data_IF_639719161516
#
_entry.id   IF_639719161516
#
_cell.length_a   1.000
_cell.length_b   1.000
_cell.length_c   1.000
_cell.angle_alpha   90.00
_cell.angle_beta   90.00
_cell.angle_gamma   90.00
#
_symmetry.space_group_name_H-M   'P 1'
#
loop_
_entity.id
_entity.type
_entity.pdbx_description
1 polymer ?
#
# COMPACT_ATOMS: atom_id res chain seq x y z
N UNK A 1 39.60 -1.16 -12.89
CA UNK A 1 38.49 -0.59 -12.03
C UNK A 1 38.08 -1.61 -10.68
N UNK A 2 38.79 -3.08 -10.11
CA UNK A 2 38.14 -3.89 -9.05
C UNK A 2 39.12 -3.63 -8.38
N UNK A 3 40.19 -2.59 -7.84
CA UNK A 3 40.49 -2.32 -6.74
C UNK A 3 40.31 -0.84 -6.18
N UNK A 4 39.54 -0.06 -6.13
CA UNK A 4 38.80 1.18 -5.69
C UNK A 4 37.96 0.97 -4.91
N UNK A 5 36.62 -0.41 -5.14
CA UNK A 5 35.68 -0.39 -4.21
C UNK A 5 36.32 -1.39 -2.82
N UNK A 6 36.89 -2.08 -2.33
CA UNK A 6 37.53 -2.86 -1.77
C UNK A 6 37.85 -1.74 -0.65
N UNK A 7 38.69 -0.85 -0.76
CA UNK A 7 39.15 0.53 0.10
C UNK A 7 38.37 1.13 0.48
N UNK A 8 36.88 1.37 -0.40
CA UNK A 8 35.91 2.22 0.59
C UNK A 8 34.96 1.87 1.80
N UNK A 9 34.64 0.44 1.27
CA UNK A 9 33.91 -0.57 2.23
C UNK A 9 35.05 -0.61 3.86
N UNK A 10 36.34 -0.76 3.56
CA UNK A 10 37.26 -0.82 4.97
C UNK A 10 37.28 0.60 5.91
N UNK A 11 37.26 1.42 5.07
CA UNK A 11 37.08 3.13 5.80
C UNK A 11 36.16 3.07 6.53
N UNK A 12 34.92 2.55 5.49
CA UNK A 12 33.66 2.66 6.53
C UNK A 12 33.09 1.80 7.52
N UNK A 13 33.48 0.62 7.29
CA UNK A 13 33.69 -0.33 8.55
C UNK A 13 34.84 0.26 9.55
N UNK A 14 35.72 1.23 9.76
CA UNK A 14 36.93 1.64 10.30
C UNK A 14 36.17 2.31 11.25
N UNK A 15 35.72 3.35 10.53
CA UNK A 15 34.74 4.45 11.15
C UNK A 15 33.79 4.53 12.09
N UNK A 16 32.59 3.12 11.40
CA UNK A 16 32.20 2.81 12.36
C UNK A 16 32.26 2.19 13.55
N UNK A 17 33.15 1.29 13.92
CA UNK A 17 33.83 0.94 14.80
C UNK A 17 34.60 2.25 15.76
N UNK A 18 35.39 2.80 14.83
CA UNK A 18 35.71 4.44 15.67
C UNK A 18 34.62 4.95 16.40
N UNK A 19 33.48 5.31 15.74
CA UNK A 19 32.09 5.98 15.80
C UNK A 19 31.36 4.89 17.37
N UNK A 20 31.16 3.42 17.20
CA UNK A 20 30.93 3.18 18.00
C UNK A 20 31.50 3.20 19.56
N UNK A 21 32.82 3.49 19.35
CA UNK A 21 33.63 3.36 20.63
C UNK A 21 33.71 4.59 21.08
N UNK A 22 33.28 5.60 20.67
CA UNK A 22 33.20 7.02 21.06
C UNK A 22 31.84 7.26 21.49
N UNK A 23 30.78 6.53 21.33
CA UNK A 23 29.34 6.67 22.02
C UNK A 23 28.51 5.70 23.06
N UNK A 24 30.11 4.94 23.79
CA UNK A 24 29.40 4.25 24.70
C UNK A 24 29.10 5.23 25.77
N UNK A 25 28.17 4.85 26.29
CA UNK A 25 27.73 5.56 27.41
C UNK A 25 28.82 5.70 28.72
N UNK A 26 28.50 6.79 29.12
CA UNK A 26 29.73 7.43 29.94
C UNK A 26 29.61 6.67 31.19
N UNK A 27 28.72 5.82 31.73
CA UNK A 27 28.53 4.66 32.56
C UNK A 27 29.77 3.65 32.37
N UNK A 28 29.97 3.17 30.99
CA UNK A 28 30.80 2.02 30.77
C UNK A 28 32.17 2.55 31.35
N UNK A 29 32.51 4.28 30.79
CA UNK A 29 33.70 4.65 31.39
C UNK A 29 33.99 4.43 32.80
N UNK A 30 33.06 4.52 32.99
CA UNK A 30 32.88 5.22 34.49
C UNK A 30 32.96 3.59 35.46
N UNK A 31 32.59 2.53 34.82
CA UNK A 31 32.55 1.26 35.22
C UNK A 31 33.68 0.90 35.44
N UNK A 32 34.71 1.10 34.28
CA UNK A 32 36.27 0.46 34.18
C UNK A 32 37.35 1.61 35.26
N UNK A 33 36.44 2.75 35.73
CA UNK A 33 37.63 3.90 36.63
C UNK A 33 37.18 3.03 38.21
N UNK A 34 36.10 2.42 38.25
CA UNK A 34 35.70 2.27 39.17
C UNK A 34 36.43 0.77 39.69
N UNK A 35 36.44 -0.14 38.81
CA UNK A 35 37.48 -1.13 38.89
C UNK A 35 38.58 -1.78 39.40
N UNK A 36 39.34 -0.46 39.27
CA UNK A 36 40.53 -0.19 39.69
C UNK A 36 40.24 0.28 40.77
N UNK A 37 39.40 0.78 41.66
CA UNK A 37 39.63 1.37 42.90
C UNK A 37 39.09 0.30 43.81
N UNK A 38 38.38 -0.83 43.43
CA UNK A 38 37.66 -1.89 44.74
C UNK A 38 39.36 -3.48 44.42
N UNK A 39 39.84 -3.07 44.01
CA UNK A 39 41.25 -3.93 44.06
C UNK A 39 41.42 -3.60 45.29
N UNK A 40 41.55 -2.64 46.07
CA UNK A 40 42.17 -2.54 47.10
C UNK A 40 41.58 -2.80 48.58
N UNK A 41 39.99 -2.95 48.87
CA UNK A 41 39.34 -3.11 49.69
C UNK A 41 39.16 -4.91 49.79
N UNK A 42 39.48 -5.97 48.64
CA UNK A 42 38.94 -7.27 48.82
C UNK A 42 39.81 -8.11 49.28
N UNK A 43 40.71 -8.09 50.13
CA UNK A 43 41.73 -8.89 50.88
C UNK A 43 40.98 -9.05 52.20
N UNK A 44 40.04 -9.55 52.76
CA UNK A 44 39.72 -10.27 53.75
C UNK A 44 38.54 -11.69 53.64
N UNK A 45 39.33 -12.50 53.69
CA UNK A 45 39.06 -13.88 53.80
C UNK A 45 37.56 -14.67 54.37
N UNK A 46 37.33 -15.54 53.96
CA UNK A 46 36.81 -16.73 53.89
C UNK A 46 35.25 -16.51 53.74
N UNK A 47 34.99 -17.81 52.56
CA UNK A 47 33.36 -18.33 52.87
C UNK A 47 33.45 -19.37 51.75
N UNK A 48 33.21 -20.76 51.78
CA UNK A 48 33.29 -21.74 50.71
C UNK A 48 32.86 -21.92 49.69
N UNK A 49 33.35 -22.06 48.54
CA UNK A 49 32.85 -22.23 47.37
C UNK A 49 31.54 -22.88 47.00
N UNK A 50 30.32 -22.06 47.83
CA UNK A 50 29.31 -22.35 46.68
C UNK A 50 29.07 -22.39 45.39
N UNK A 51 29.34 -23.07 44.19
CA UNK A 51 28.43 -22.97 42.91
C UNK A 51 26.97 -22.15 42.67
N UNK A 52 27.52 -21.30 42.06
CA UNK A 52 26.06 -20.41 41.98
C UNK A 52 25.70 -20.69 40.32
N UNK A 53 24.40 -21.31 40.59
CA UNK A 53 23.63 -21.57 38.93
C UNK A 53 22.48 -20.43 38.83
N UNK A 54 22.31 -20.20 37.65
CA UNK A 54 21.06 -19.67 37.54
C UNK A 54 19.96 -20.92 36.46
N UNK A 55 19.13 -20.60 37.01
CA UNK A 55 17.54 -21.39 36.35
C UNK A 55 16.80 -20.83 35.88
N UNK A 56 16.74 -20.38 34.45
CA UNK A 56 16.05 -19.70 33.62
C UNK A 56 14.74 -20.94 33.58
N UNK A 57 13.32 -20.40 33.67
CA UNK A 57 12.23 -20.85 32.77
C UNK A 57 11.56 -19.91 32.17
N UNK A 58 10.87 -20.85 31.23
CA UNK A 58 10.41 -19.85 29.56
C UNK A 58 9.90 -20.75 28.76
N UNK A 59 8.97 -20.62 28.57
CA UNK A 59 7.99 -21.48 27.11
C UNK A 59 7.55 -23.22 27.97
N UNK A 60 7.40 -23.07 28.85
CA UNK A 60 7.55 -24.44 29.75
C UNK A 60 8.55 -25.25 29.61
N UNK A 61 9.64 -24.73 29.53
CA UNK A 61 11.30 -25.70 29.83
C UNK A 61 12.09 -24.60 30.31
N UNK A 62 13.11 -25.46 31.15
CA UNK A 62 13.90 -24.88 32.33
C UNK A 62 15.28 -24.99 31.57
N UNK A 63 16.21 -23.97 31.86
CA UNK A 63 17.54 -24.37 31.61
C UNK A 63 18.02 -23.48 32.65
N UNK A 64 19.16 -24.56 33.62
CA UNK A 64 19.88 -23.82 34.32
C UNK A 64 21.71 -23.76 33.69
N UNK A 65 22.22 -22.69 34.01
CA UNK A 65 23.58 -22.33 34.10
C UNK A 65 24.44 -22.34 35.24
N UNK A 66 25.69 -22.94 35.30
CA UNK A 66 27.09 -22.81 36.07
C UNK A 66 27.24 -21.39 36.40
N UNK A 67 27.56 -21.27 37.29
CA UNK A 67 28.56 -19.80 37.08
C UNK A 67 29.75 -19.88 36.94
N UNK A 68 30.43 -21.16 36.24
CA UNK A 68 31.82 -21.30 34.94
C UNK A 68 31.04 -21.13 34.34
N UNK A 69 29.76 -21.63 33.63
CA UNK A 69 29.34 -21.03 31.95
C UNK A 69 28.87 -19.67 32.23
N UNK A 70 28.43 -19.15 32.79
CA UNK A 70 28.14 -17.36 32.84
C UNK A 70 29.57 -16.82 33.12
N UNK A 71 30.71 -17.23 33.56
CA UNK A 71 31.92 -16.60 33.63
C UNK A 71 32.95 -16.80 32.84
N UNK A 72 32.87 -18.15 32.23
CA UNK A 72 34.13 -18.66 30.99
C UNK A 72 33.59 -17.67 30.03
N UNK A 73 35.18 -17.38 29.71
CA UNK A 73 35.23 -16.87 27.82
C UNK A 73 34.80 -17.89 27.34
N UNK A 74 33.74 -17.59 25.91
CA UNK A 74 33.64 -18.78 24.92
C UNK A 74 35.34 -18.64 24.07
N UNK A 75 35.44 -19.68 23.76
CA UNK A 75 36.82 -20.22 23.08
C UNK A 75 37.25 -19.27 21.61
N UNK A 76 36.72 -18.18 21.88
CA UNK A 76 36.46 -17.43 20.18
C UNK A 76 36.90 -15.87 20.52
N UNK A 77 36.50 -15.61 21.76
CA UNK A 77 36.71 -14.24 22.09
C UNK A 77 38.04 -13.96 22.84
N UNK A 78 38.85 -13.71 22.25
CA UNK A 78 40.38 -12.82 23.44
C UNK A 78 40.06 -11.38 23.65
N UNK A 79 39.48 -11.83 24.85
CA UNK A 79 39.60 -10.74 25.84
C UNK A 79 40.28 -11.17 27.18
N UNK A 80 41.39 -10.56 27.15
CA UNK A 80 42.30 -11.02 28.38
C UNK A 80 41.59 -10.30 29.72
N UNK A 81 41.08 -11.30 30.46
CA UNK A 81 40.48 -11.40 31.57
C UNK A 81 41.33 -11.76 32.03
N UNK A 82 42.28 -10.72 33.45
CA UNK A 82 42.99 -10.73 34.07
C UNK A 82 42.27 -11.90 35.32
N UNK A 83 43.11 -13.31 34.93
CA UNK A 83 42.75 -14.33 35.78
C UNK A 83 42.57 -14.49 37.11
N UNK A 84 43.00 -13.14 38.39
CA UNK A 84 42.56 -12.91 39.49
C UNK A 84 40.82 -12.08 39.59
N UNK A 85 40.09 -12.46 38.76
CA UNK A 85 38.81 -11.82 38.89
C UNK A 85 37.85 -12.90 38.96
N UNK A 86 38.15 -14.45 38.25
CA UNK A 86 37.15 -15.51 38.00
C UNK A 86 37.02 -16.33 38.82
N UNK A 87 37.81 -15.78 40.14
CA UNK A 87 37.59 -16.82 41.46
C UNK A 87 36.72 -16.38 42.67
N UNK A 88 36.19 -15.33 42.50
CA UNK A 88 35.32 -14.32 43.42
C UNK A 88 34.00 -15.16 44.10
N UNK A 89 34.18 -15.82 45.22
CA UNK A 89 32.56 -16.51 45.39
C UNK A 89 31.28 -15.71 44.78
N UNK A 90 30.60 -16.34 45.31
CA UNK A 90 29.41 -16.24 44.48
C UNK A 90 28.18 -15.10 45.49
N UNK A 91 28.87 -15.11 46.77
CA UNK A 91 28.50 -13.95 47.84
C UNK A 91 29.23 -12.91 47.59
N UNK A 92 30.73 -12.94 47.44
CA UNK A 92 31.66 -11.80 47.07
C UNK A 92 31.12 -10.89 46.04
N UNK A 93 30.55 -11.74 44.59
CA UNK A 93 30.23 -11.29 43.30
C UNK A 93 28.54 -10.86 43.57
N UNK A 94 27.91 -10.90 44.37
CA UNK A 94 26.74 -10.46 45.04
C UNK A 94 26.42 -9.03 45.67
N UNK A 95 27.73 -9.35 46.67
CA UNK A 95 27.58 -7.78 47.48
C UNK A 95 28.56 -6.78 46.66
N UNK A 96 29.26 -7.02 45.56
CA UNK A 96 30.20 -5.97 44.59
C UNK A 96 28.99 -5.56 43.79
N UNK A 97 27.93 -6.32 43.15
CA UNK A 97 27.04 -5.80 42.46
C UNK A 97 25.93 -4.76 43.09
N UNK A 98 25.75 -5.31 44.12
CA UNK A 98 24.23 -4.70 45.09
C UNK A 98 25.77 -3.31 45.38
N UNK A 99 26.81 -3.20 45.56
CA UNK A 99 27.51 -1.85 45.76
C UNK A 99 27.46 -1.39 44.57
N UNK A 100 28.17 -1.83 43.77
CA UNK A 100 27.73 -0.91 42.47
C UNK A 100 26.47 -0.44 41.78
N UNK A 101 25.08 -1.39 41.91
CA UNK A 101 24.13 -0.50 41.90
C UNK A 101 23.82 0.64 43.11
N UNK A 102 24.20 0.61 44.16
CA UNK A 102 24.30 1.02 45.44
C UNK A 102 24.74 2.58 44.77
N UNK A 103 25.80 2.60 43.73
CA UNK A 103 26.76 3.87 43.44
C UNK A 103 26.12 4.48 42.46
N UNK A 104 25.11 3.94 41.96
CA UNK A 104 24.49 4.31 40.44
C UNK A 104 24.19 4.09 39.05
N UNK A 105 25.01 2.87 38.84
CA UNK A 105 25.04 1.97 38.24
C UNK A 105 23.70 0.95 38.29
N UNK A 106 23.49 0.99 36.57
CA UNK A 106 22.27 -0.05 36.25
C UNK A 106 22.31 -1.62 36.70
N UNK A 107 21.41 -2.15 36.96
CA UNK A 107 21.62 -3.50 37.30
C UNK A 107 21.93 -3.84 36.62
N UNK A 108 21.77 -3.84 35.13
CA UNK A 108 22.50 -4.89 34.19
C UNK A 108 24.15 -4.35 33.73
N UNK A 109 24.43 -3.11 34.01
CA UNK A 109 25.76 -2.91 34.05
C UNK A 109 26.49 -3.33 35.40
N UNK A 110 26.09 -3.55 36.53
CA UNK A 110 26.87 -4.09 37.70
C UNK A 110 26.91 -5.73 37.53
N UNK A 111 25.45 -6.46 36.90
CA UNK A 111 25.66 -7.49 36.50
C UNK A 111 26.37 -7.78 35.69
N UNK A 112 26.60 -7.68 34.76
CA UNK A 112 27.67 -7.90 33.35
C UNK A 112 29.28 -7.79 33.85
N UNK A 113 29.43 -6.71 34.57
CA UNK A 113 30.96 -6.48 35.52
C UNK A 113 31.52 -8.09 35.99
N UNK A 114 30.35 -8.45 36.72
CA UNK A 114 30.53 -9.00 37.37
C UNK A 114 30.43 -11.12 36.86
N UNK A 115 29.97 -10.65 35.94
CA UNK A 115 29.07 -12.25 34.90
C UNK A 115 29.25 -11.44 33.68
N UNK A 116 30.21 -11.43 33.07
CA UNK A 116 30.42 -11.26 31.55
C UNK A 116 29.53 -11.81 30.85
N UNK A 117 29.51 -13.10 30.73
CA UNK A 117 28.76 -14.16 30.09
C UNK A 117 27.58 -14.09 29.89
N UNK A 118 27.09 -13.29 30.95
CA UNK A 118 25.58 -13.33 31.07
C UNK A 118 24.19 -12.51 29.74
N UNK A 119 25.09 -11.56 28.84
CA UNK A 119 24.52 -10.92 27.72
C UNK A 119 24.52 -11.97 26.69
N UNK A 120 25.44 -13.30 26.44
CA UNK A 120 25.49 -13.94 25.81
C UNK A 120 25.00 -15.02 26.13
N UNK A 121 24.36 -15.35 27.55
CA UNK A 121 23.38 -16.41 27.80
C UNK A 121 21.55 -15.67 27.60
N UNK A 122 21.69 -14.73 27.98
CA UNK A 122 20.36 -13.77 27.59
C UNK A 122 20.15 -13.99 26.25
N UNK A 123 20.93 -13.71 25.27
CA UNK A 123 20.76 -13.48 23.98
C UNK A 123 20.31 -15.13 22.89
N UNK A 124 21.18 -15.76 24.07
CA UNK A 124 20.92 -17.67 23.40
C UNK A 124 19.39 -18.01 23.88
N UNK A 125 18.84 -17.76 24.96
CA UNK A 125 17.31 -18.32 25.43
C UNK A 125 16.45 -16.91 24.87
N UNK A 126 17.06 -15.93 24.54
CA UNK A 126 15.98 -15.04 23.86
C UNK A 126 15.77 -15.17 22.34
N UNK A 127 16.72 -15.68 21.31
CA UNK A 127 16.89 -16.14 20.20
C UNK A 127 15.48 -17.64 20.20
N UNK A 128 15.77 -18.34 21.26
CA UNK A 128 14.95 -19.47 21.16
C UNK A 128 13.14 -19.09 21.56
N UNK A 129 13.18 -17.57 21.99
CA UNK A 129 11.53 -17.81 22.19
C UNK A 129 11.29 -16.80 21.29
N UNK A 130 11.78 -15.73 20.79
CA UNK A 130 11.62 -14.51 19.63
C UNK A 130 10.95 -15.16 18.60
N UNK A 131 9.78 -14.06 18.23
CA UNK A 131 9.09 -14.34 17.03
C UNK A 131 8.94 -12.92 16.40
N UNK A 132 9.28 -12.45 15.13
CA UNK A 132 8.87 -11.51 14.22
C UNK A 132 7.21 -11.66 14.31
N UNK A 133 6.37 -10.42 14.52
CA UNK A 133 5.24 -10.66 14.25
C UNK A 133 5.06 -10.50 12.50
N UNK A 134 3.73 -10.79 12.90
CA UNK A 134 3.41 -10.93 11.53
C UNK A 134 1.84 -10.01 11.04
N UNK A 135 2.16 -9.62 9.73
CA UNK A 135 1.02 -8.39 9.59
C UNK A 135 0.15 -9.37 9.06
N UNK A 136 -1.40 -8.59 9.25
CA UNK A 136 -2.31 -9.17 8.58
C UNK A 136 -1.84 -8.79 6.61
N UNK A 137 -2.56 -9.75 6.03
CA UNK A 137 -2.46 -9.47 4.60
C UNK A 137 -4.11 -9.53 3.88
N UNK A 138 -4.10 -8.61 2.89
CA UNK A 138 -5.16 -8.47 2.65
C UNK A 138 -5.40 -8.68 0.92
N UNK A 139 -5.85 -9.92 0.21
CA UNK A 139 -6.08 -10.12 -1.11
C UNK A 139 -7.23 -9.44 -1.70
N UNK A 140 -7.40 -8.97 -2.83
CA UNK A 140 -8.39 -8.88 -3.73
C UNK A 140 -8.78 -9.44 -4.98
N UNK A 141 -9.86 -9.93 -4.80
CA UNK A 141 -10.72 -10.98 -5.66
C UNK A 141 -11.85 -10.16 -6.57
N UNK A 142 -11.92 -9.44 -7.47
CA UNK A 142 -12.94 -8.58 -7.83
C UNK A 142 -14.30 -9.32 -8.51
N UNK A 143 -13.85 -10.81 -8.79
CA UNK A 143 -15.15 -11.08 -8.62
C UNK A 143 -15.66 -12.33 -7.99
N UNK A 144 -15.13 -12.33 -6.86
CA UNK A 144 -14.96 -13.12 -5.72
C UNK A 144 -15.85 -12.60 -5.05
N UNK A 145 -16.51 -13.81 -4.19
CA UNK A 145 -17.39 -13.48 -2.56
C UNK A 145 -17.02 -14.48 -1.70
N UNK A 146 -16.29 -13.66 -0.78
CA UNK A 146 -16.06 -12.08 -0.53
C UNK A 146 -15.13 -11.54 -1.54
N UNK A 147 -15.08 -10.64 -2.08
CA UNK A 147 -14.28 -9.48 -2.72
C UNK A 147 -12.99 -9.53 -1.98
N UNK A 148 -12.69 -9.15 -0.65
CA UNK A 148 -11.72 -8.95 0.18
C UNK A 148 -11.30 -10.30 1.21
N UNK A 149 -10.25 -11.40 0.95
CA UNK A 149 -9.87 -11.88 1.96
C UNK A 149 -8.78 -11.36 2.77
N UNK A 150 -8.70 -11.38 4.09
CA UNK A 150 -8.23 -11.01 5.29
C UNK A 150 -7.90 -11.63 5.92
N UNK A 151 -6.62 -12.21 6.33
CA UNK A 151 -5.44 -13.03 7.06
C UNK A 151 -5.88 -11.82 8.57
N UNK A 152 -5.45 -12.77 9.81
CA UNK A 152 -4.97 -12.05 10.70
C UNK A 152 -4.06 -12.44 10.99
N UNK A 153 -3.69 -10.70 11.93
CA UNK A 153 -2.21 -10.23 12.06
C UNK A 153 -1.46 -11.90 13.45
N UNK A 154 -0.37 -11.69 13.72
CA UNK A 154 0.12 -12.46 14.85
C UNK A 154 0.90 -11.24 15.31
N UNK A 155 0.92 -10.91 16.56
CA UNK A 155 1.95 -10.59 17.36
C UNK A 155 3.13 -11.16 17.68
N UNK A 156 4.36 -10.87 17.50
CA UNK A 156 5.72 -11.27 17.84
C UNK A 156 5.65 -11.31 19.60
N UNK A 157 6.93 -11.86 19.83
CA UNK A 157 7.29 -11.78 21.02
C UNK A 157 8.48 -11.82 21.11
N UNK A 158 9.39 -11.39 21.92
CA UNK A 158 10.80 -10.69 22.36
C UNK A 158 10.66 -10.63 24.05
N UNK A 159 11.94 -11.44 24.21
CA UNK A 159 12.28 -11.40 25.77
C UNK A 159 12.72 -10.07 26.65
N UNK A 160 12.17 -9.99 27.49
CA UNK A 160 12.38 -8.35 28.40
C UNK A 160 13.69 -8.38 29.00
N UNK A 161 13.97 -8.13 28.02
CA UNK A 161 15.52 -7.72 28.87
C UNK A 161 15.95 -6.52 30.36
N UNK A 162 15.39 -5.89 30.46
CA UNK A 162 14.87 -5.01 31.39
C UNK A 162 14.34 -5.94 32.33
N UNK A 163 13.83 -6.67 32.63
CA UNK A 163 13.05 -7.69 33.61
C UNK A 163 13.73 -8.87 33.93
N UNK A 164 14.91 -9.36 33.32
CA UNK A 164 16.00 -10.59 33.04
C UNK A 164 16.65 -10.03 34.32
N UNK A 165 17.37 -8.85 33.46
CA UNK A 165 18.48 -8.48 34.75
C UNK A 165 17.73 -7.88 35.83
N UNK A 166 16.93 -7.71 35.62
CA UNK A 166 16.12 -6.78 37.14
C UNK A 166 15.67 -7.93 37.69
N UNK A 167 15.57 -9.50 37.71
CA UNK A 167 14.57 -10.17 38.39
C UNK A 167 15.96 -11.06 38.68
N UNK A 168 17.35 -11.16 37.92
CA UNK A 168 18.52 -11.91 38.32
C UNK A 168 19.30 -11.47 39.49
N UNK A 169 18.96 -9.86 39.52
CA UNK A 169 19.71 -9.51 40.67
C UNK A 169 18.78 -9.34 41.61
N UNK A 170 17.65 -9.54 41.83
CA UNK A 170 16.86 -9.60 43.05
C UNK A 170 17.16 -11.11 43.31
N UNK A 171 17.01 -12.06 42.55
CA UNK A 171 17.16 -13.91 42.98
C UNK A 171 18.27 -14.02 43.28
N UNK A 172 19.67 -13.08 42.46
CA UNK A 172 21.11 -13.77 43.66
C UNK A 172 21.62 -12.79 44.68
N UNK A 173 20.69 -11.68 45.04
CA UNK A 173 20.56 -11.30 46.71
C UNK A 173 19.74 -12.01 47.49
N UNK A 174 19.26 -12.68 47.59
CA UNK A 174 18.30 -13.78 47.80
C UNK A 174 19.31 -15.31 48.65
N UNK A 175 19.80 -15.99 47.16
CA UNK A 175 20.67 -16.98 47.39
C UNK A 175 21.73 -17.61 45.64
N UNK A 176 22.71 -18.07 46.19
CA UNK A 176 23.24 -18.29 45.02
C UNK A 176 22.73 -19.50 43.97
N UNK A 177 21.51 -19.78 43.95
CA UNK A 177 20.75 -20.51 43.28
C UNK A 177 19.86 -19.56 42.92
N UNK A 178 19.82 -18.90 41.65
CA UNK A 178 18.65 -18.18 41.16
C UNK A 178 17.62 -19.08 40.59
N UNK A 179 16.46 -18.63 40.57
CA UNK A 179 15.76 -19.20 39.84
C UNK A 179 14.50 -18.10 39.29
N UNK A 180 14.40 -17.85 38.33
CA UNK A 180 14.12 -16.73 37.36
C UNK A 180 12.85 -17.61 35.97
N UNK A 181 12.05 -16.20 36.27
CA UNK A 181 11.35 -16.54 34.71
C UNK A 181 11.25 -15.68 34.15
N UNK A 182 11.64 -16.18 33.04
CA UNK A 182 11.70 -14.80 31.93
C UNK A 182 9.98 -14.30 31.01
N UNK A 183 10.85 -12.94 31.42
CA UNK A 183 9.17 -12.06 30.94
C UNK A 183 9.55 -11.70 29.66
N UNK A 184 8.07 -11.94 28.92
CA UNK A 184 7.73 -11.27 27.29
C UNK A 184 7.48 -10.06 27.00
N UNK A 185 7.68 -9.48 25.99
CA UNK A 185 7.17 -8.58 26.04
C UNK A 185 6.19 -8.85 24.37
N UNK A 186 4.78 -8.42 24.19
CA UNK A 186 4.66 -8.57 22.80
C UNK A 186 5.32 -7.44 21.84
N UNK A 187 5.61 -7.91 20.22
CA UNK A 187 5.81 -6.84 19.79
C UNK A 187 4.58 -6.60 18.32
N UNK A 188 4.16 -5.81 18.53
CA UNK A 188 2.90 -5.68 17.73
C UNK A 188 2.66 -5.78 15.98
N UNK A 189 2.21 -6.18 15.72
CA UNK A 189 1.97 -5.91 13.66
C UNK A 189 2.53 -4.88 13.48
N UNK A 190 2.26 -4.41 11.87
CA UNK A 190 3.10 -2.91 11.43
C UNK A 190 1.21 -2.55 11.24
N UNK A 191 0.71 -3.75 10.33
CA UNK A 191 -0.39 -3.48 9.86
C UNK A 191 -1.39 -4.42 10.32
N UNK A 192 -2.96 -4.22 10.72
CA UNK A 192 -4.00 -5.27 11.67
C UNK A 192 -4.84 -5.09 10.54
N UNK A 193 -5.50 -6.72 10.37
CA UNK A 193 -6.76 -6.95 10.22
C UNK A 193 -7.79 -5.86 10.29
N UNK A 194 -7.79 -4.77 10.95
CA UNK A 194 -8.67 -3.73 11.36
C UNK A 194 -8.26 -2.62 10.08
N UNK A 195 -7.24 -3.01 10.10
CA UNK A 195 -6.13 -1.53 9.26
C UNK A 195 -6.89 -1.76 7.90
N UNK A 196 -6.48 -3.41 7.49
CA UNK A 196 -6.68 -3.71 5.94
C UNK A 196 -8.57 -3.49 5.93
N UNK A 197 -9.31 -4.00 6.92
CA UNK A 197 -10.74 -3.59 6.58
C UNK A 197 -10.89 -2.46 6.79
N UNK A 198 -10.28 -1.37 6.81
CA UNK A 198 -10.63 0.15 6.46
C UNK A 198 -10.46 -0.02 4.94
N UNK A 199 -10.04 -0.50 4.80
CA UNK A 199 -9.65 -0.25 3.06
C UNK A 199 -10.68 -0.95 2.05
N UNK A 200 -11.64 -1.61 2.50
CA UNK A 200 -12.95 -2.29 1.63
C UNK A 200 -13.85 -1.85 1.46
N UNK A 201 -13.74 -0.39 1.92
CA UNK A 201 -15.21 0.25 1.89
C UNK A 201 -15.41 0.52 0.27
N UNK A 202 -16.66 0.13 -0.74
CA UNK A 202 -16.69 0.75 -1.53
C UNK A 202 -17.12 2.30 -1.50
N UNK A 203 -15.88 2.64 -2.28
CA UNK A 203 -15.47 4.22 -2.41
C UNK A 203 -16.82 4.76 -3.65
N UNK A 204 -17.10 4.37 -4.70
CA UNK A 204 -17.75 4.79 -5.97
C UNK A 204 -17.98 3.69 -6.64
N UNK A 205 -19.50 4.19 -7.45
CA UNK A 205 -19.79 3.22 -8.42
C UNK A 205 -20.29 3.76 -9.66
N UNK A 206 -19.73 3.83 -10.70
CA UNK A 206 -20.55 4.10 -12.35
C UNK A 206 -20.91 3.56 -13.11
N UNK A 207 -21.98 3.57 -13.47
CA UNK A 207 -22.29 2.56 -15.09
C UNK A 207 -22.39 3.87 -16.06
N UNK A 208 -22.19 2.63 -17.35
CA UNK A 208 -22.93 3.23 -18.72
C UNK A 208 -23.30 2.44 -19.31
N UNK A 209 -24.60 3.15 -20.20
CA UNK A 209 -25.42 1.61 -20.97
C UNK A 209 -24.81 1.41 -22.61
N UNK A 210 -24.27 0.32 -22.90
CA UNK A 210 -24.07 -0.04 -24.20
C UNK A 210 -24.68 -1.05 -25.01
N UNK A 211 -26.22 -1.51 -24.16
CA UNK A 211 -27.29 -2.14 -24.82
C UNK A 211 -27.48 -2.01 -25.86
N UNK A 212 -27.76 -1.23 -26.81
CA UNK A 212 -28.34 -0.49 -28.14
C UNK A 212 -26.87 -0.78 -29.43
N UNK A 213 -25.65 -1.06 -28.12
CA UNK A 213 -24.51 -1.27 -29.46
C UNK A 213 -24.42 -2.94 -30.30
N UNK A 214 -24.43 -2.70 -31.23
CA UNK A 214 -23.78 -3.84 -32.14
C UNK A 214 -23.08 -4.86 -31.22
N UNK A 215 -22.89 -5.52 -32.26
CA UNK A 215 -21.58 -6.99 -31.72
C UNK A 215 -20.39 -6.31 -31.42
N UNK A 216 -19.76 -5.79 -32.13
CA UNK A 216 -18.11 -5.64 -32.23
C UNK A 216 -18.02 -4.60 -31.15
N UNK A 217 -19.01 -3.49 -31.19
CA UNK A 217 -18.57 -2.51 -30.45
C UNK A 217 -19.08 -2.73 -28.93
N UNK A 218 -19.93 -3.87 -28.32
CA UNK A 218 -20.56 -4.68 -27.13
C UNK A 218 -18.96 -5.33 -26.77
N UNK A 219 -18.30 -5.61 -27.68
CA UNK A 219 -17.32 -6.68 -27.60
C UNK A 219 -15.77 -5.85 -27.20
N UNK A 220 -15.53 -4.52 -28.24
CA UNK A 220 -14.59 -3.66 -27.67
C UNK A 220 -14.76 -3.37 -26.16
N UNK A 221 -16.06 -2.77 -25.69
CA UNK A 221 -16.00 -2.22 -24.38
C UNK A 221 -15.64 -3.03 -23.59
N UNK A 222 -16.48 -4.89 -23.70
CA UNK A 222 -16.34 -5.78 -22.38
C UNK A 222 -15.13 -6.08 -22.18
N UNK A 223 -14.16 -5.74 -23.37
CA UNK A 223 -12.73 -6.40 -23.43
C UNK A 223 -11.98 -5.25 -22.42
N UNK A 224 -12.39 -3.78 -22.80
CA UNK A 224 -11.61 -2.90 -22.19
C UNK A 224 -11.70 -2.55 -20.80
N UNK A 225 -12.97 -2.60 -20.62
CA UNK A 225 -13.52 -3.27 -18.70
C UNK A 225 -12.62 -4.57 -18.35
N UNK A 226 -12.64 -5.27 -18.83
CA UNK A 226 -12.00 -6.69 -18.48
C UNK A 226 -10.04 -6.39 -18.26
N UNK A 227 -9.57 -5.64 -19.27
CA UNK A 227 -8.07 -5.42 -18.99
C UNK A 227 -7.87 -4.09 -18.11
N UNK A 228 -8.89 -3.96 -17.68
CA UNK A 228 -9.05 -2.61 -16.08
C UNK A 228 -9.35 -3.25 -14.96
N UNK A 229 -9.63 -4.12 -14.89
CA UNK A 229 -10.35 -5.43 -14.16
C UNK A 229 -9.20 -5.51 -13.07
N UNK A 230 -9.64 -5.53 -11.71
CA UNK A 230 -8.66 -5.84 -10.50
C UNK A 230 -7.52 -5.29 -10.66
N UNK A 231 -7.57 -4.08 -10.71
CA UNK A 231 -5.93 -3.21 -10.81
C UNK A 231 -6.37 -2.73 -9.31
N UNK A 232 -4.95 -2.38 -8.74
CA UNK A 232 -5.06 -1.88 -7.47
C UNK A 232 -4.02 -0.57 -7.76
N UNK A 233 -3.95 0.25 -6.53
CA UNK A 233 -3.33 1.45 -6.59
C UNK A 233 -2.64 2.07 -5.52
N UNK A 234 -1.57 1.72 -4.52
CA UNK A 234 -1.09 2.56 -3.75
C UNK A 234 -1.71 4.05 -3.50
N UNK A 235 -1.04 4.57 -2.48
CA UNK A 235 -0.93 5.51 -2.75
C UNK A 235 -0.27 6.77 -3.09
N UNK A 236 -0.59 7.76 -3.50
CA UNK A 236 0.74 8.27 -4.57
C UNK A 236 0.56 7.50 -5.71
N UNK A 237 -0.13 6.69 -6.13
CA UNK A 237 0.05 5.64 -7.51
C UNK A 237 -0.60 5.79 -8.24
N UNK A 238 -0.48 6.15 -9.90
CA UNK A 238 -1.17 6.74 -10.71
C UNK A 238 -1.51 5.45 -11.80
N UNK A 239 -2.76 5.61 -12.34
CA UNK A 239 -3.04 5.06 -13.37
C UNK A 239 -3.22 5.51 -14.67
N UNK A 240 -2.90 4.62 -15.54
CA UNK A 240 -3.07 5.08 -17.13
C UNK A 240 -4.28 4.13 -17.61
N UNK A 241 -4.80 4.80 -18.33
CA UNK A 241 -5.84 3.84 -19.22
C UNK A 241 -5.10 3.32 -20.62
N UNK A 242 -4.30 4.15 -21.38
CA UNK A 242 -3.51 3.69 -22.09
C UNK A 242 -2.73 2.26 -21.79
N UNK A 243 -2.19 2.87 -21.21
CA UNK A 243 -1.22 1.62 -20.46
C UNK A 243 -1.87 0.51 -20.26
N UNK A 244 -2.76 -0.01 -19.28
CA UNK A 244 -3.41 -0.72 -19.12
C UNK A 244 -4.23 -1.76 -19.92
N UNK A 245 -5.08 -1.26 -20.80
CA UNK A 245 -5.84 -1.59 -22.48
C UNK A 245 -5.13 -1.50 -23.29
N UNK A 246 -4.11 -0.89 -23.47
CA UNK A 246 -3.10 -1.63 -24.44
C UNK A 246 -3.40 -0.29 -26.22
N UNK A 247 -2.56 -1.23 -27.17
CA UNK A 247 -3.02 -0.43 -28.46
C UNK A 247 -3.75 -1.02 -28.95
N UNK A 248 -5.37 -0.39 -29.21
CA UNK A 248 -6.62 -0.91 -29.66
C UNK A 248 -6.32 -1.90 -31.31
N UNK A 249 -5.79 -2.98 -31.78
CA UNK A 249 -5.05 -3.89 -33.01
C UNK A 249 -6.26 -5.00 -32.68
N UNK A 250 -6.33 -5.61 -33.73
CA UNK A 250 -6.69 -6.95 -34.02
C UNK A 250 -5.96 -8.06 -33.06
N UNK A 251 -4.65 -7.71 -32.74
CA UNK A 251 -4.10 -8.74 -31.99
C UNK A 251 -4.25 -8.39 -30.96
N UNK A 252 -4.73 -7.58 -30.26
CA UNK A 252 -4.81 -6.81 -29.05
C UNK A 252 -6.19 -7.65 -28.69
N UNK A 253 -7.38 -8.30 -30.11
CA UNK A 253 -8.41 -8.56 -29.50
C UNK A 253 -9.55 -7.38 -29.81
N UNK A 254 -9.20 -6.36 -30.82
CA UNK A 254 -10.22 -5.09 -30.90
C UNK A 254 -11.02 -5.67 -32.45
N UNK A 255 -12.10 -5.16 -32.41
CA UNK A 255 -13.00 -5.05 -33.62
C UNK A 255 -13.11 -4.05 -33.88
N UNK A 256 -13.35 -3.94 -35.50
CA UNK A 256 -13.64 -2.97 -36.16
C UNK A 256 -15.14 -2.45 -35.73
N UNK A 257 -15.80 -1.18 -35.10
CA UNK A 257 -16.96 -0.53 -35.02
C UNK A 257 -16.80 1.18 -35.06
N UNK A 258 -18.02 1.51 -35.20
CA UNK A 258 -18.08 3.60 -35.10
C UNK A 258 -17.25 4.14 -33.86
N UNK A 259 -15.97 4.39 -35.29
CA UNK A 259 -15.51 5.45 -34.01
C UNK A 259 -15.35 7.03 -34.24
N UNK A 260 -15.26 7.87 -33.65
CA UNK A 260 -15.38 9.80 -34.55
C UNK A 260 -14.06 10.13 -34.64
N UNK A 261 -13.98 10.18 -35.63
CA UNK A 261 -12.92 10.93 -36.43
C UNK A 261 -13.07 12.24 -37.43
N UNK A 262 -12.61 13.10 -36.76
CA UNK A 262 -12.75 14.64 -37.81
C UNK A 262 -14.51 15.19 -37.63
N UNK A 263 -14.98 14.58 -36.12
CA UNK A 263 -16.17 15.01 -36.11
C UNK A 263 -17.18 14.03 -37.12
N UNK A 264 -17.22 12.82 -37.68
CA UNK A 264 -17.90 12.04 -38.59
C UNK A 264 -17.74 10.54 -37.93
N UNK A 265 -18.28 10.03 -38.14
CA UNK A 265 -18.61 8.29 -37.40
C UNK A 265 -18.36 7.62 -38.75
N UNK A 266 -16.79 7.00 -38.50
CA UNK A 266 -16.06 6.18 -39.73
C UNK A 266 -16.03 4.96 -38.76
N UNK A 267 -15.40 3.57 -39.50
CA UNK A 267 -15.73 2.76 -38.98
C UNK A 267 -14.02 2.47 -38.87
N UNK A 268 -13.71 2.00 -37.70
CA UNK A 268 -12.13 1.54 -36.75
C UNK A 268 -12.18 0.73 -35.69
N UNK A 269 -10.81 0.64 -35.78
CA UNK A 269 -10.54 -0.78 -34.42
C UNK A 269 -10.93 -0.13 -33.24
N UNK A 270 -11.51 -0.65 -32.25
CA UNK A 270 -11.67 -0.23 -31.37
C UNK A 270 -12.63 0.54 -30.84
N UNK A 271 -13.59 1.02 -31.30
CA UNK A 271 -15.17 1.78 -31.48
C UNK A 271 -16.33 1.10 -30.12
N UNK A 272 -15.63 1.95 -29.08
CA UNK A 272 -16.56 1.66 -27.65
C UNK A 272 -15.76 1.70 -26.53
N UNK A 273 -14.28 1.65 -26.78
CA UNK A 273 -13.25 1.85 -26.08
C UNK A 273 -13.50 3.29 -25.13
N UNK A 274 -14.09 4.12 -25.55
CA UNK A 274 -14.04 5.28 -24.95
C UNK A 274 -14.94 5.58 -24.03
N UNK A 275 -15.98 4.34 -24.17
CA UNK A 275 -16.92 4.14 -23.24
C UNK A 275 -16.55 4.02 -21.86
N UNK A 276 -15.74 2.72 -22.20
CA UNK A 276 -15.21 2.08 -21.02
C UNK A 276 -14.36 2.84 -20.16
N UNK A 277 -13.16 3.90 -20.75
CA UNK A 277 -12.74 4.89 -20.16
C UNK A 277 -13.74 6.03 -19.64
N UNK A 278 -14.62 6.48 -19.88
CA UNK A 278 -15.67 7.46 -19.24
C UNK A 278 -16.40 6.40 -18.31
N UNK A 279 -16.54 5.55 -18.38
CA UNK A 279 -16.88 5.18 -17.23
C UNK A 279 -16.40 5.18 -15.95
N UNK A 280 -14.80 4.65 -15.77
CA UNK A 280 -13.61 4.33 -15.56
C UNK A 280 -13.52 5.73 -14.69
N UNK A 281 -13.73 6.84 -15.35
CA UNK A 281 -13.56 8.17 -14.97
C UNK A 281 -14.53 8.80 -14.37
N UNK A 282 -15.51 8.84 -14.56
CA UNK A 282 -16.78 9.02 -14.27
C UNK A 282 -16.61 8.24 -12.32
N UNK A 283 -16.40 6.91 -12.31
CA UNK A 283 -16.32 6.41 -10.77
C UNK A 283 -14.97 7.11 -10.31
N UNK A 284 -13.46 6.83 -11.05
CA UNK A 284 -12.58 7.74 -10.22
C UNK A 284 -12.98 9.09 -9.66
N UNK A 285 -14.02 10.09 -10.38
CA UNK A 285 -14.06 11.06 -9.91
C UNK A 285 -14.85 11.08 -8.52
N UNK A 286 -15.74 10.20 -8.76
CA UNK A 286 -17.05 9.78 -7.47
C UNK A 286 -16.08 9.46 -6.26
N UNK A 287 -14.83 8.39 -6.37
CA UNK A 287 -13.63 7.79 -6.15
C UNK A 287 -13.32 8.81 -5.16
N UNK A 288 -12.85 10.15 -5.66
CA UNK A 288 -12.31 11.28 -4.99
C UNK A 288 -11.07 11.37 -5.67
N UNK A 289 -10.61 10.36 -6.43
CA UNK A 289 -9.47 10.54 -7.19
C UNK A 289 -9.00 11.66 -7.89
N UNK A 290 -7.12 11.67 -7.78
CA UNK A 290 -6.81 13.14 -8.67
C UNK A 290 -6.82 12.61 -10.09
N UNK A 291 -7.49 13.57 -11.01
CA UNK A 291 -7.54 13.10 -12.45
C UNK A 291 -6.39 14.10 -13.23
N UNK A 292 -5.45 13.68 -13.31
CA UNK A 292 -4.26 14.11 -13.77
C UNK A 292 -4.47 14.01 -15.71
N UNK A 293 -5.39 13.22 -16.43
CA UNK A 293 -5.54 13.47 -17.75
C UNK A 293 -6.77 13.07 -17.56
N UNK A 294 -7.66 13.99 -18.91
CA UNK A 294 -8.66 13.47 -18.97
C UNK A 294 -9.37 14.53 -20.23
N UNK A 295 -9.59 13.86 -22.01
CA UNK A 295 -10.25 14.95 -22.49
C UNK A 295 -11.50 14.45 -23.10
N UNK A 296 -12.07 15.66 -23.48
CA UNK A 296 -13.47 15.67 -24.09
C UNK A 296 -13.47 14.44 -25.56
N UNK A 297 -14.82 14.50 -26.05
CA UNK A 297 -14.88 14.31 -27.18
C UNK A 297 -14.96 15.29 -28.03
N UNK A 298 -14.90 15.41 -29.60
CA UNK A 298 -15.09 16.53 -30.22
C UNK A 298 -16.88 16.49 -30.37
N UNK A 299 -17.83 15.28 -30.32
CA UNK A 299 -18.86 15.15 -30.42
C UNK A 299 -19.65 15.03 -28.63
N UNK A 300 -20.70 15.17 -28.57
CA UNK A 300 -20.93 15.21 -27.21
C UNK A 300 -21.63 13.37 -27.42
N UNK A 301 -20.95 12.86 -26.20
CA UNK A 301 -21.55 11.51 -26.42
C UNK A 301 -22.80 11.26 -25.99
N UNK A 302 -24.13 10.38 -26.18
CA UNK A 302 -24.83 10.14 -25.72
C UNK A 302 -25.25 9.31 -24.24
N UNK A 303 -24.11 8.27 -23.78
CA UNK A 303 -24.10 7.71 -22.54
C UNK A 303 -23.78 8.30 -21.39
N UNK A 304 -23.01 9.48 -21.65
CA UNK A 304 -23.05 10.60 -20.21
C UNK A 304 -23.46 12.01 -20.52
N UNK A 305 -23.54 12.58 -19.47
CA UNK A 305 -23.63 13.77 -19.64
C UNK A 305 -22.10 14.88 -19.97
N UNK A 306 -22.78 16.26 -20.32
CA UNK A 306 -21.95 16.75 -21.34
C UNK A 306 -20.57 16.98 -19.84
N UNK A 307 -19.28 16.84 -20.46
CA UNK A 307 -18.36 17.17 -19.28
C UNK A 307 -17.94 16.29 -18.25
N UNK A 308 -18.50 15.64 -18.92
CA UNK A 308 -18.06 14.08 -17.99
C UNK A 308 -17.68 12.86 -18.82
N UNK A 309 -17.12 12.97 -20.49
CA UNK A 309 -16.89 12.49 -21.06
C UNK A 309 -15.38 11.43 -21.07
N UNK A 310 -14.57 10.82 -21.11
CA UNK A 310 -13.27 10.84 -21.16
C UNK A 310 -12.85 10.41 -22.86
N UNK A 311 -12.28 11.07 -23.36
CA UNK A 311 -11.73 10.64 -25.11
C UNK A 311 -10.64 9.84 -24.61
N UNK A 312 -10.28 8.86 -25.08
CA UNK A 312 -8.57 8.15 -25.80
C UNK A 312 -8.12 7.65 -26.41
N UNK A 313 -7.35 7.54 -26.95
CA UNK A 313 -6.54 7.37 -28.58
C UNK A 313 -5.24 7.34 -27.92
N UNK A 314 -4.88 6.34 -28.41
CA UNK A 314 -3.39 5.68 -27.89
C UNK A 314 -2.21 6.40 -28.58
N UNK A 315 -1.68 6.67 -27.70
CA UNK A 315 -0.30 7.61 -28.37
C UNK A 315 -0.76 9.08 -28.35
N UNK A 316 -1.91 9.59 -28.00
CA UNK A 316 -2.31 11.07 -28.18
C UNK A 316 -3.36 11.14 -27.25
N UNK A 317 -3.83 11.05 -26.20
CA UNK A 317 -5.19 10.95 -25.52
C UNK A 317 -5.13 9.97 -24.43
N UNK A 318 -5.24 10.30 -23.15
CA UNK A 318 -5.12 9.33 -22.03
C UNK A 318 -6.37 9.69 -21.16
N UNK A 319 -6.40 8.76 -19.91
CA UNK A 319 -7.15 8.70 -19.21
C UNK A 319 -6.02 8.79 -17.96
N UNK A 320 -5.72 9.24 -17.15
CA UNK A 320 -5.04 9.61 -16.03
C UNK A 320 -5.64 9.31 -14.56
N UNK A 321 -5.34 9.12 -13.64
CA UNK A 321 -5.43 9.65 -12.76
C UNK A 321 -4.94 9.22 -11.58
N UNK A 322 -4.25 9.94 -10.69
CA UNK A 322 -3.41 9.31 -9.10
C UNK A 322 -4.43 9.15 -7.83
N UNK A 323 -4.35 8.03 -7.25
CA UNK A 323 -4.88 7.76 -5.70
C UNK A 323 -4.31 8.63 -4.66
N UNK A 324 -5.14 9.29 -4.47
CA UNK A 324 -4.82 10.40 -2.94
C UNK A 324 -5.63 10.04 -2.08
N UNK A 325 -5.77 8.80 -1.61
CA UNK A 325 -6.95 8.18 -0.24
C UNK A 325 -6.52 8.40 0.80
N UNK A 326 -4.89 7.88 0.72
CA UNK A 326 -4.22 7.98 2.04
C UNK A 326 -4.19 6.29 2.34
N UNK A 327 -4.45 5.93 1.48
CA UNK A 327 -4.46 4.10 1.23
C UNK A 327 -4.75 3.53 0.11
N UNK A 328 -4.90 1.96 0.33
CA UNK A 328 -4.55 1.60 -1.26
C UNK A 328 -6.36 1.52 -1.87
N UNK A 329 -6.50 1.45 -3.28
CA UNK A 329 -7.64 1.54 -4.05
C UNK A 329 -7.64 0.02 -5.00
N UNK A 330 -8.92 -0.40 -5.11
CA UNK A 330 -9.46 -1.31 -5.84
C UNK A 330 -10.13 -1.13 -6.27
N UNK A 331 -9.72 -1.76 -7.64
CA UNK A 331 -10.72 -1.29 -8.97
C UNK A 331 -11.49 -2.41 -9.50
N UNK A 332 -12.48 -2.41 -9.14
CA UNK A 332 -13.57 -3.30 -10.13
C UNK A 332 -14.34 -3.08 -11.12
N UNK A 333 -14.12 -3.43 -12.81
CA UNK A 333 -14.71 -3.17 -13.58
C UNK A 333 -15.12 -4.83 -14.40
N UNK A 334 -16.55 -4.34 -14.69
CA UNK A 334 -17.49 -5.51 -15.22
C UNK A 334 -18.82 -5.35 -15.91
N UNK A 335 -19.08 -6.12 -17.08
CA UNK A 335 -20.20 -6.02 -17.68
C UNK A 335 -21.03 -6.50 -17.28
N UNK A 336 -22.62 -6.40 -16.95
CA UNK A 336 -24.08 -7.01 -17.11
C UNK A 336 -24.85 -6.26 -17.32
N UNK A 337 -25.97 -7.14 -17.87
CA UNK A 337 -27.00 -6.71 -18.18
C UNK A 337 -26.98 -5.11 -18.99
N UNK A 338 -25.88 -5.37 -20.40
CA UNK A 338 -26.12 -4.04 -21.44
C UNK A 338 -25.11 -3.13 -20.97
N UNK A 339 -24.65 -3.13 -19.45
CA UNK A 339 -24.09 -2.17 -18.91
C UNK A 339 -22.73 -2.42 -18.63
N UNK A 340 -21.41 -1.05 -18.22
CA UNK A 340 -20.41 -1.30 -18.08
C UNK A 340 -20.45 -0.60 -16.96
N UNK A 341 -19.57 -1.32 -15.52
CA UNK A 341 -19.94 -0.95 -14.41
C UNK A 341 -18.50 -0.50 -14.10
N UNK A 342 -18.10 0.34 -13.15
CA UNK A 342 -16.50 0.77 -12.48
C UNK A 342 -16.75 0.54 -11.16
N UNK A 343 -16.45 -0.11 -10.25
CA UNK A 343 -16.55 0.29 -8.91
C UNK A 343 -15.24 0.24 -7.76
N UNK A 344 -15.30 1.01 -7.06
CA UNK A 344 -13.73 1.31 -6.74
C UNK A 344 -13.94 1.61 -4.89
N UNK A 345 -12.73 0.92 -4.16
CA UNK A 345 -12.94 0.28 -2.90
C UNK A 345 -11.49 0.69 -2.88
N UNK A 346 -11.38 0.94 -0.89
CA UNK A 346 -10.89 1.62 -0.69
C UNK A 346 -11.07 2.21 1.31
N UNK A 347 -10.35 3.29 1.64
CA UNK A 347 -10.47 4.16 2.58
C UNK A 347 -11.77 5.15 2.42
N UNK A 348 -13.06 4.82 3.25
CA UNK A 348 -13.95 5.69 2.93
C UNK A 348 -13.68 7.34 2.54
N UNK A 349 -14.23 7.50 1.64
CA UNK A 349 -14.07 8.89 1.47
C UNK A 349 -14.54 10.24 2.71
N UNK A 350 -13.95 11.27 2.56
CA UNK A 350 -14.44 12.16 3.18
C UNK A 350 -15.99 13.40 3.30
N UNK A 351 -16.09 13.27 2.03
CA UNK A 351 -17.38 13.58 1.29
C UNK A 351 -17.83 12.55 0.61
N UNK A 352 -19.59 12.77 0.22
CA UNK A 352 -19.93 12.21 -0.60
C UNK A 352 -19.97 13.64 -1.80
N UNK A 353 -19.36 13.14 -3.03
CA UNK A 353 -19.44 13.48 -4.50
C UNK A 353 -20.53 13.38 -5.28
N UNK A 354 -21.03 14.64 -5.49
CA UNK A 354 -22.04 14.15 -6.76
C UNK A 354 -21.55 15.18 -8.18
N UNK A 355 -21.62 14.76 -9.49
CA UNK A 355 -21.48 15.45 -10.60
C UNK A 355 -22.51 16.29 -11.00
N UNK A 356 -22.29 17.59 -11.46
CA UNK A 356 -23.13 18.75 -12.17
C UNK A 356 -22.47 19.28 -13.03
N UNK A 357 -23.70 18.67 -14.48
CA UNK A 357 -23.09 18.88 -15.64
C UNK A 357 -24.17 20.35 -15.86
N UNK A 358 -23.53 21.11 -16.53
CA UNK A 358 -24.13 23.05 -16.63
C UNK A 358 -24.14 23.15 -18.05
N UNK A 359 -25.16 22.96 -18.73
CA UNK A 359 -25.22 23.04 -20.48
C UNK A 359 -25.17 25.17 -20.43
N UNK A 360 -24.01 25.63 -20.49
CA UNK A 360 -23.64 27.18 -20.86
C UNK A 360 -24.31 28.17 -22.51
N UNK A 361 -24.08 26.86 -23.21
CA UNK A 361 -24.75 27.77 -24.51
C UNK A 361 -24.95 26.18 -25.49
N UNK A 362 -26.12 26.53 -26.09
CA UNK A 362 -26.47 25.07 -27.28
C UNK A 362 -26.61 26.33 -28.21
N UNK A 363 -26.03 26.24 -29.71
CA UNK A 363 -26.26 26.57 -30.95
C UNK A 363 -27.51 26.13 -31.77
N UNK A 364 -27.56 25.96 -32.59
CA UNK A 364 -28.72 25.41 -33.44
C UNK A 364 -27.70 23.56 -34.45
N UNK A 365 -28.75 23.03 -34.38
CA UNK A 365 -28.39 21.92 -35.54
C UNK A 365 -27.91 22.62 -36.96
N UNK A 366 -27.43 22.21 -37.59
CA UNK A 366 -27.23 22.37 -39.11
C UNK A 366 -28.32 21.06 -39.82
N UNK A 367 -28.80 22.10 -41.03
CA UNK A 367 -29.41 21.06 -41.98
C UNK A 367 -28.96 19.67 -42.16
N UNK A 368 -30.40 19.41 -42.40
CA UNK A 368 -29.64 17.08 -43.08
C UNK A 368 -29.27 17.72 -44.04
N UNK A 369 -28.10 16.37 -44.01
CA UNK A 369 -27.58 16.41 -45.73
C UNK A 369 -28.99 15.24 -46.24
N UNK A 370 -29.24 15.64 -47.41
CA UNK A 370 -29.88 15.13 -48.47
C UNK A 370 -28.65 13.92 -48.92
N UNK A 371 -29.61 12.74 -48.78
CA UNK A 371 -29.08 11.71 -49.90
C UNK A 371 -29.77 10.99 -50.75
N UNK A 372 -29.89 10.76 -52.42
CA UNK A 372 -30.78 10.08 -52.90
C UNK A 372 -30.34 8.56 -52.92
N UNK A 373 -31.31 7.85 -52.36
CA UNK A 373 -31.03 6.48 -52.58
C UNK A 373 -31.26 5.63 -54.24
N UNK A 374 -30.34 6.33 -54.75
CA UNK A 374 -30.15 5.46 -56.03
C UNK A 374 -29.23 4.08 -56.28
N UNK A 375 -29.23 3.51 -55.50
CA UNK A 375 -28.74 2.34 -55.37
C UNK A 375 -29.74 0.72 -54.17
N UNK A 376 -30.66 2.14 -54.22
CA UNK A 376 -31.98 1.20 -52.94
C UNK A 376 -31.40 0.73 -51.71
N UNK A 377 -30.63 1.18 -51.47
CA UNK A 377 -30.42 0.39 -49.67
C UNK A 377 -30.94 0.59 -48.84
N UNK A 378 -31.69 1.78 -49.00
CA UNK A 378 -32.37 2.29 -47.80
C UNK A 378 -33.92 2.12 -47.35
N UNK A 379 -34.30 2.07 -48.78
CA UNK A 379 -35.90 1.53 -49.30
C UNK A 379 -36.17 0.55 -50.06
N UNK A 380 -37.41 -0.17 -49.22
CA UNK A 380 -37.48 -1.40 -50.24
C UNK A 380 -38.12 -1.41 -51.85
N UNK A 381 -38.29 -1.95 -52.71
CA UNK A 381 -38.17 -1.51 -54.16
C UNK A 381 -40.19 -1.35 -54.06
N UNK A 382 -40.75 -1.79 -53.40
CA UNK A 382 -41.89 -1.25 -53.93
C UNK A 382 -42.17 -0.02 -52.88
N UNK A 383 -41.75 0.59 -52.47
CA UNK A 383 -41.79 1.86 -51.52
C UNK A 383 -41.99 3.07 -52.66
N UNK A 384 -43.12 3.97 -52.18
CA UNK A 384 -43.40 4.93 -52.65
C UNK A 384 -42.16 5.96 -53.56
N UNK A 385 -42.05 6.67 -54.70
CA UNK A 385 -41.33 7.39 -55.30
C UNK A 385 -41.22 8.91 -54.16
N UNK A 386 -40.29 9.50 -53.71
CA UNK A 386 -39.94 10.59 -53.32
C UNK A 386 -40.01 10.82 -51.71
N UNK A 387 -40.25 9.23 -51.17
CA UNK A 387 -40.25 8.73 -50.04
C UNK A 387 -39.04 9.47 -49.28
N UNK A 388 -38.89 10.14 -47.78
CA UNK A 388 -38.12 10.53 -46.96
C UNK A 388 -37.97 9.36 -45.89
N UNK A 389 -36.83 9.53 -45.67
CA UNK A 389 -36.25 8.52 -44.18
C UNK A 389 -34.96 9.11 -43.63
N UNK A 390 -35.29 9.64 -42.56
CA UNK A 390 -34.05 10.13 -41.82
C UNK A 390 -33.51 8.85 -40.94
N UNK A 391 -32.12 8.84 -41.33
CA UNK A 391 -31.30 7.63 -41.05
C UNK A 391 -30.40 7.85 -40.13
N UNK A 392 -30.03 9.30 -39.53
CA UNK A 392 -29.32 10.02 -38.84
C UNK A 392 -29.65 11.50 -38.28
N UNK A 393 -30.24 11.19 -36.82
CA UNK A 393 -30.36 13.03 -36.62
C UNK A 393 -29.47 13.30 -35.97
N UNK A 394 -29.75 14.65 -36.41
CA UNK A 394 -28.55 16.17 -36.59
C UNK A 394 -28.51 16.60 -34.79
N UNK A 395 -27.30 17.06 -34.12
CA UNK A 395 -27.70 17.66 -33.43
C UNK A 395 -26.49 18.86 -33.29
N UNK A 396 -27.22 20.05 -31.89
CA UNK A 396 -26.54 21.13 -32.03
C UNK A 396 -25.28 21.25 -31.27
N UNK A 397 -24.66 22.74 -31.87
CA UNK A 397 -23.25 22.70 -31.19
C UNK A 397 -23.42 22.63 -29.49
N UNK A 398 -22.60 22.40 -28.36
CA UNK A 398 -23.15 22.86 -27.14
C UNK A 398 -21.43 22.96 -26.34
N UNK A 399 -21.59 23.91 -25.11
CA UNK A 399 -21.20 23.82 -24.39
C UNK A 399 -21.54 23.57 -23.00
N UNK A 400 -20.95 23.35 -22.49
CA UNK A 400 -20.98 22.58 -20.68
C UNK A 400 -19.55 22.78 -19.81
N UNK A 401 -20.22 22.75 -18.92
CA UNK A 401 -19.38 22.99 -17.55
C UNK A 401 -19.43 21.61 -16.75
N UNK A 402 -19.08 21.02 -16.52
CA UNK A 402 -18.84 20.20 -15.45
C UNK A 402 -18.19 20.37 -13.94
N UNK A 403 -18.91 19.96 -12.78
CA UNK A 403 -18.74 20.17 -11.88
C UNK A 403 -18.58 19.44 -10.42
N UNK A 404 -18.15 19.24 -9.61
CA UNK A 404 -17.68 18.66 -8.70
C UNK A 404 -18.50 19.10 -7.34
N UNK A 405 -19.80 18.66 -6.69
CA UNK A 405 -20.19 19.08 -5.33
C UNK A 405 -19.59 18.10 -3.95
N UNK A 406 -18.86 18.33 -3.30
CA UNK A 406 -18.44 17.97 -2.40
C UNK A 406 -19.98 17.85 -0.79
N UNK A 407 -20.30 17.08 -0.54
CA UNK A 407 -21.27 16.69 0.84
C UNK A 407 -20.60 16.49 1.82
N UNK A 408 -21.22 17.17 2.76
CA UNK A 408 -20.63 16.54 4.51
C UNK A 408 -21.87 16.83 5.39
N UNK A 409 -22.25 15.46 5.81
CA UNK A 409 -23.88 15.93 6.44
C UNK A 409 -24.84 16.04 6.20
N UNK A 410 -25.02 16.00 4.32
CA UNK A 410 -25.92 16.66 3.59
C UNK A 410 -25.92 17.91 3.50
N UNK A 411 -25.15 18.83 3.99
CA UNK A 411 -24.39 19.62 2.84
C UNK A 411 -23.69 20.02 2.37
N UNK A 412 -23.80 20.85 1.19
CA UNK A 412 -22.89 20.90 -0.22
C UNK A 412 -21.71 22.09 0.94
N UNK A 413 -20.05 21.48 1.15
CA UNK A 413 -19.37 22.08 1.59
C UNK A 413 -18.29 22.76 0.42
N UNK A 414 -18.23 22.24 -0.89
CA UNK A 414 -17.55 22.58 -1.68
C UNK A 414 -18.28 22.42 -3.06
N UNK A 415 -17.74 23.44 -3.92
CA UNK A 415 -18.09 23.20 -5.12
C UNK A 415 -16.82 23.45 -5.91
N UNK A 416 -16.38 22.51 -7.30
CA UNK A 416 -15.32 22.76 -7.95
C UNK A 416 -15.54 22.10 -8.81
N UNK A 417 -14.99 23.27 -10.14
CA UNK A 417 -15.21 23.66 -11.69
C UNK A 417 -13.88 22.11 -12.28
N UNK A 418 -14.34 21.45 -12.91
CA UNK A 418 -13.85 20.22 -13.21
C UNK A 418 -13.07 20.66 -14.89
N UNK A 419 -13.65 20.71 -15.25
CA UNK A 419 -13.66 21.49 -16.84
C UNK A 419 -15.09 22.13 -17.73
N UNK A 420 -14.65 22.62 -18.47
CA UNK A 420 -15.09 23.62 -19.82
C UNK A 420 -14.76 22.42 -21.19
N UNK A 421 -16.05 22.72 -22.18
CA UNK A 421 -16.04 21.69 -23.24
C UNK A 421 -17.16 22.01 -24.13
N UNK A 422 -16.43 21.95 -25.37
CA UNK A 422 -17.33 22.55 -26.87
C UNK A 422 -17.43 21.24 -27.86
N UNK A 423 -19.05 20.74 -27.51
CA UNK A 423 -18.84 20.12 -29.05
C UNK A 423 -19.55 20.29 -29.91
N UNK A 424 -18.83 19.90 -31.20
CA UNK A 424 -19.50 20.24 -31.85
C UNK A 424 -21.08 19.91 -32.93
N UNK A 425 -21.74 20.37 -33.69
CA UNK A 425 -22.68 20.15 -33.90
C UNK A 425 -22.49 19.23 -35.12
N UNK A 426 -23.73 17.80 -35.06
CA UNK A 426 -23.59 16.74 -35.89
C UNK A 426 -24.75 17.22 -37.09
N UNK A 427 -24.30 17.35 -38.15
CA UNK A 427 -25.37 17.42 -39.33
C UNK A 427 -26.06 15.72 -39.29
N UNK A 428 -27.71 15.72 -39.57
CA UNK A 428 -28.40 14.67 -39.68
C UNK A 428 -28.50 14.46 -41.12
N UNK A 429 -29.10 13.52 -41.20
CA UNK A 429 -28.81 12.38 -42.50
C UNK A 429 -30.16 12.24 -42.86
N UNK A 430 -30.74 12.63 -43.94
CA UNK A 430 -32.17 12.32 -44.76
C UNK A 430 -32.09 11.58 -45.61
N UNK A 431 -32.74 10.55 -46.04
CA UNK A 431 -32.85 9.57 -47.15
C UNK A 431 -33.97 10.00 -48.18
N UNK A 432 -33.47 10.32 -49.81
CA UNK A 432 -35.16 10.42 -50.38
C UNK A 432 -34.89 8.83 -51.31
N UNK A 433 -35.90 8.23 -51.34
CA UNK A 433 -35.95 7.63 -52.36
C UNK A 433 -36.27 8.17 -53.87
N UNK A 434 -35.21 7.81 -55.46
CA UNK A 434 -35.39 8.68 -56.11
C UNK A 434 -37.04 8.81 -56.89
#
# INVERSE_FOLDING_TARGET
>A
MKNAFGKIFATAAAIAIVLFAAFLPAEIKTARAFSDKADEIASERIFGDQKSCLTVCYSGRTTTYTDEEIAAPDHEAEYEIHENKINSGHREKAALVKQRVNRGLSKKCALVASYPLLPSFFEKISREIERLPKDSEMTFSPGGQPKFIITREKNGIKADERAFYSDVFAAWQRSPTAVITLKTEQIPPAVTAADNKKQTFLKARFCTDYSRSGKNRKHNVELAMQKTDGTELSDGESFSFNKTVGRRSGENGFYEAKIIVGGEYVDGLGGGVCQASTTLYNAALLAGMNVDEAGSHTLAPSYVAPSFDAAVSYGSRDLKFTNCSGGRVFIHTYCSGGKAIAEFYGVENKYHIVRKSVVVSQGEAPEDKLIIDEEGKYFAPDAEEGSMMRIRGGSASLVSEGYLLYYESGKCVKTRKIRSDKYMPVRGILVKKP
#
